data_IF_435990478172
#
_entry.id   IF_435990478172
#
_cell.length_a   1.000
_cell.length_b   1.000
_cell.length_c   1.000
_cell.angle_alpha   90.00
_cell.angle_beta   90.00
_cell.angle_gamma   90.00
#
_symmetry.space_group_name_H-M   'P 1'
#
loop_
_entity.id
_entity.type
_entity.pdbx_description
1 polymer ?
#
# COMPACT_ATOMS: atom_id res chain seq x y z
N UNK A 1 -20.23 20.38 -22.45
CA UNK A 1 -19.20 20.66 -20.96
C UNK A 1 -19.26 19.74 -20.29
N UNK A 2 -20.42 18.86 -19.99
CA UNK A 2 -20.52 18.04 -19.29
C UNK A 2 -19.69 16.58 -19.37
N UNK A 3 -19.43 16.32 -20.52
CA UNK A 3 -18.75 15.41 -20.91
C UNK A 3 -16.98 15.66 -20.40
N UNK A 4 -16.63 16.64 -20.58
CA UNK A 4 -15.65 17.19 -20.05
C UNK A 4 -15.70 16.94 -18.74
N UNK A 5 -16.09 17.62 -17.53
CA UNK A 5 -15.82 17.59 -16.36
C UNK A 5 -16.12 15.68 -15.95
N UNK A 6 -17.10 14.81 -16.64
CA UNK A 6 -17.02 13.29 -16.66
C UNK A 6 -15.92 12.80 -17.20
N UNK A 7 -14.82 13.30 -17.66
CA UNK A 7 -14.15 12.41 -18.19
C UNK A 7 -12.77 13.30 -17.30
N UNK A 8 -12.74 14.27 -16.79
CA UNK A 8 -12.13 15.03 -15.61
C UNK A 8 -12.26 14.22 -14.37
N UNK A 9 -12.85 13.42 -13.73
CA UNK A 9 -13.30 12.50 -13.20
C UNK A 9 -13.15 11.11 -13.05
N UNK A 10 -13.40 10.46 -14.21
CA UNK A 10 -13.72 9.14 -14.49
C UNK A 10 -12.14 8.76 -14.72
N UNK A 11 -11.60 9.66 -16.03
CA UNK A 11 -9.85 8.81 -15.80
C UNK A 11 -8.98 8.90 -14.87
N UNK A 12 -9.56 9.66 -13.68
CA UNK A 12 -8.21 9.28 -12.12
C UNK A 12 -8.93 8.55 -11.65
N UNK A 13 -10.04 8.25 -11.64
CA UNK A 13 -10.90 7.18 -10.93
C UNK A 13 -10.93 5.64 -11.20
N UNK A 14 -10.37 5.66 -12.57
CA UNK A 14 -9.96 4.40 -13.27
C UNK A 14 -8.83 3.98 -13.25
N UNK A 15 -7.97 5.36 -13.28
CA UNK A 15 -6.18 5.03 -13.84
C UNK A 15 -6.04 4.52 -12.04
N UNK A 16 -6.44 5.32 -11.09
CA UNK A 16 -5.88 4.68 -10.13
C UNK A 16 -6.48 3.31 -8.88
N UNK A 17 -7.40 3.26 -9.40
CA UNK A 17 -8.29 1.85 -9.02
C UNK A 17 -7.45 0.50 -9.85
N UNK A 18 -7.72 0.52 -11.28
CA UNK A 18 -6.91 -0.72 -11.95
C UNK A 18 -5.41 -0.17 -11.53
N UNK A 19 -4.57 0.86 -11.87
CA UNK A 19 -2.90 1.00 -11.82
C UNK A 19 -2.68 0.80 -10.35
N UNK A 20 -3.41 1.07 -9.27
CA UNK A 20 -3.52 1.09 -7.62
C UNK A 20 -3.24 -0.83 -7.00
N UNK A 21 -4.43 -1.23 -7.74
CA UNK A 21 -4.55 -2.97 -7.85
C UNK A 21 -3.34 -3.99 -8.53
N UNK A 22 -2.74 -3.06 -9.82
CA UNK A 22 -1.92 -3.56 -10.77
C UNK A 22 -0.89 -3.49 -9.78
N UNK A 23 -0.34 -2.48 -9.31
CA UNK A 23 1.14 -2.39 -8.83
C UNK A 23 1.01 -2.77 -7.45
N UNK A 24 -0.16 -2.98 -6.75
CA UNK A 24 -0.37 -3.82 -5.60
C UNK A 24 -0.23 -5.41 -5.79
N UNK A 25 -0.60 -5.67 -6.97
CA UNK A 25 -0.40 -7.56 -7.43
C UNK A 25 1.12 -7.51 -7.47
N UNK A 26 1.77 -6.96 -8.11
CA UNK A 26 2.92 -6.66 -8.48
C UNK A 26 4.32 -6.40 -7.02
N UNK A 27 3.44 -6.16 -6.48
CA UNK A 27 4.26 -5.76 -4.68
C UNK A 27 4.06 -7.13 -4.15
N UNK A 28 2.62 -7.69 -4.42
CA UNK A 28 2.37 -9.21 -3.62
C UNK A 28 3.69 -10.38 -4.62
N UNK A 29 3.24 -10.53 -5.81
CA UNK A 29 4.44 -11.24 -6.46
C UNK A 29 5.48 -11.16 -6.64
N UNK A 30 5.97 -9.80 -6.52
CA UNK A 30 7.37 -9.27 -5.25
C UNK A 30 8.15 -10.10 -4.55
N UNK A 31 6.75 -9.81 -3.58
CA UNK A 31 7.14 -10.17 -2.51
C UNK A 31 7.14 -11.54 -1.86
N UNK A 32 6.34 -12.32 -2.47
CA UNK A 32 6.68 -13.81 -2.60
C UNK A 32 7.96 -14.47 -3.37
N UNK A 33 8.07 -13.51 -4.27
CA UNK A 33 9.51 -14.00 -5.38
C UNK A 33 10.62 -14.26 -4.52
N UNK A 34 10.68 -12.28 -3.77
CA UNK A 34 12.04 -12.27 -2.99
C UNK A 34 12.20 -13.22 -1.97
N UNK A 35 11.00 -13.28 -0.98
CA UNK A 35 11.05 -14.82 -0.16
C UNK A 35 11.24 -16.17 -0.65
N UNK A 36 10.56 -16.79 -1.84
CA UNK A 36 11.69 -17.93 -2.25
C UNK A 36 12.45 -17.77 -3.16
N UNK A 37 13.41 -16.59 -3.60
CA UNK A 37 14.65 -16.56 -3.41
C UNK A 37 15.79 -16.74 -2.39
N UNK A 38 14.98 -16.28 -1.61
CA UNK A 38 16.02 -15.88 -0.25
C UNK A 38 16.10 -17.39 0.11
N UNK A 39 14.64 -17.96 0.80
CA UNK A 39 14.46 -19.43 1.05
C UNK A 39 15.18 -20.37 0.13
N UNK A 40 15.47 -20.50 -0.81
CA UNK A 40 16.36 -21.44 -1.67
C UNK A 40 17.48 -21.36 -1.62
N UNK A 41 18.26 -20.07 -1.31
CA UNK A 41 19.31 -19.87 -1.77
C UNK A 41 20.43 -19.68 -0.30
N UNK A 42 19.62 -19.33 0.33
CA UNK A 42 20.15 -19.10 2.07
C UNK A 42 19.82 -19.30 3.35
N UNK A 43 18.44 -20.37 3.36
CA UNK A 43 17.70 -20.94 4.75
C UNK A 43 17.63 -22.60 4.55
N UNK A 44 18.63 -22.60 6.11
CA UNK A 44 18.17 -24.22 5.83
C UNK A 44 17.69 -24.29 6.27
N UNK A 45 16.96 -23.82 7.35
CA UNK A 45 15.28 -24.55 7.76
C UNK A 45 14.55 -23.05 8.22
N UNK A 46 13.63 -23.25 7.58
CA UNK A 46 12.93 -22.66 6.97
C UNK A 46 11.68 -22.13 8.55
N UNK A 47 11.20 -23.08 9.36
CA UNK A 47 10.65 -22.74 10.42
C UNK A 47 11.58 -21.86 11.41
N UNK A 48 12.45 -21.41 11.27
CA UNK A 48 13.36 -20.40 12.29
C UNK A 48 13.24 -19.12 11.48
N UNK A 49 13.10 -18.97 9.77
CA UNK A 49 12.72 -17.49 9.00
C UNK A 49 11.92 -16.63 9.92
N UNK A 50 12.33 -15.48 10.48
CA UNK A 50 11.44 -14.36 11.05
C UNK A 50 10.80 -14.06 9.75
N UNK A 51 9.66 -14.45 9.74
CA UNK A 51 8.23 -13.80 8.49
C UNK A 51 7.87 -12.39 9.18
N UNK A 52 7.96 -12.31 10.06
CA UNK A 52 7.78 -10.75 10.82
C UNK A 52 8.33 -9.69 10.45
N UNK A 53 10.23 -10.11 10.21
CA UNK A 53 10.86 -9.05 10.56
C UNK A 53 11.09 -9.12 8.75
N UNK A 54 11.42 -9.94 8.03
CA UNK A 54 11.01 -9.98 6.49
C UNK A 54 9.91 -8.92 5.94
N UNK A 55 9.02 -9.15 6.71
CA UNK A 55 7.44 -8.64 6.03
C UNK A 55 7.41 -6.87 6.34
N UNK A 56 8.23 -6.83 7.45
CA UNK A 56 8.52 -5.08 8.12
C UNK A 56 9.28 -4.41 7.46
N UNK A 57 10.69 -5.51 6.89
CA UNK A 57 11.49 -4.76 6.30
C UNK A 57 11.29 -4.64 4.35
N UNK A 58 10.29 -5.45 4.40
CA UNK A 58 9.58 -5.54 2.43
C UNK A 58 9.06 -4.29 2.68
N UNK A 59 8.08 -4.21 3.77
CA UNK A 59 6.82 -3.09 3.63
C UNK A 59 8.00 -1.74 4.08
N UNK A 60 9.12 -1.17 4.27
CA UNK A 60 10.07 -0.36 4.53
C UNK A 60 10.15 0.18 3.37
N UNK A 61 11.07 -1.34 2.58
CA UNK A 61 11.69 -0.80 1.03
C UNK A 61 10.51 0.27 0.05
N UNK A 62 9.65 -0.53 0.31
CA UNK A 62 7.90 -0.37 -0.16
C UNK A 62 7.60 1.38 -0.47
N UNK A 63 8.14 1.63 1.01
CA UNK A 63 8.14 2.74 1.48
C UNK A 63 8.96 4.02 0.86
N UNK A 64 10.26 3.27 0.93
CA UNK A 64 11.47 4.15 0.69
C UNK A 64 11.16 4.54 -1.03
N UNK A 65 10.98 3.29 -1.62
CA UNK A 65 10.62 3.42 -3.18
C UNK A 65 9.81 4.47 -3.19
N UNK A 66 8.19 4.23 -2.56
CA UNK A 66 7.49 5.20 -3.15
C UNK A 66 7.75 6.80 -2.93
N UNK A 67 8.61 7.01 -1.62
CA UNK A 67 9.23 8.69 -1.40
C UNK A 67 10.24 8.72 -2.62
N UNK A 68 10.75 7.88 -3.43
CA UNK A 68 11.64 7.77 -4.32
C UNK A 68 10.65 8.45 -5.44
N UNK A 69 9.50 7.71 -5.59
CA UNK A 69 8.42 8.35 -6.90
C UNK A 69 7.76 9.43 -6.81
N UNK A 70 7.43 9.65 -5.35
CA UNK A 70 6.80 10.91 -4.84
C UNK A 70 7.51 11.98 -5.33
N UNK A 71 9.05 11.80 -5.09
CA UNK A 71 10.10 13.07 -5.36
C UNK A 71 10.07 13.28 -6.96
N UNK A 72 10.04 12.57 -7.25
CA UNK A 72 10.14 12.02 -8.98
C UNK A 72 9.54 13.22 -9.94
N UNK A 73 9.50 13.63 -11.07
CA UNK A 73 9.04 14.15 -12.36
C UNK A 73 7.78 13.08 -12.96
N UNK A 74 7.31 12.38 -12.27
CA UNK A 74 6.27 10.98 -12.50
C UNK A 74 5.21 12.53 -12.42
N UNK A 75 4.15 11.24 -13.17
CA UNK A 75 2.91 12.04 -13.53
C UNK A 75 1.98 11.66 -11.92
N UNK A 76 1.29 12.80 -11.76
CA UNK A 76 0.64 12.83 -10.45
C UNK A 76 -0.33 11.70 -10.40
N UNK A 77 -1.22 11.16 -11.30
CA UNK A 77 -1.95 9.86 -11.51
C UNK A 77 -0.77 8.61 -10.99
N UNK A 78 0.07 8.33 -11.62
CA UNK A 78 0.74 6.89 -11.13
C UNK A 78 1.17 7.33 -9.64
N UNK A 79 1.84 8.65 -9.27
CA UNK A 79 2.01 8.31 -7.84
C UNK A 79 1.17 8.30 -6.99
N UNK A 80 -0.07 8.63 -7.49
CA UNK A 80 -1.48 8.49 -6.51
C UNK A 80 -1.43 6.55 -6.64
N UNK A 81 -1.95 5.89 -7.80
CA UNK A 81 -1.61 4.76 -8.39
C UNK A 81 -0.48 4.17 -7.22
N UNK A 82 0.59 4.26 -6.99
CA UNK A 82 1.63 3.85 -6.89
C UNK A 82 1.85 3.65 -5.09
N UNK A 83 1.00 4.88 -5.05
CA UNK A 83 0.77 4.95 -2.88
C UNK A 83 -0.23 3.81 -2.87
N UNK A 84 -1.17 2.94 -3.60
CA UNK A 84 -1.74 1.94 -2.80
C UNK A 84 -1.00 0.76 -2.42
N UNK A 85 0.08 0.75 -3.21
CA UNK A 85 1.20 -0.39 -2.41
C UNK A 85 1.56 -0.37 -1.41
N UNK A 86 2.54 0.64 -0.82
CA UNK A 86 3.31 0.82 0.24
C UNK A 86 2.14 0.86 1.41
N UNK A 87 1.13 1.12 1.35
CA UNK A 87 0.36 1.80 2.36
C UNK A 87 -0.36 0.35 2.75
N UNK A 88 -0.44 -0.31 1.46
CA UNK A 88 -1.50 -1.75 1.90
C UNK A 88 -0.27 -2.41 2.32
N UNK A 89 0.53 -2.49 2.03
CA UNK A 89 1.91 -3.16 3.52
C UNK A 89 1.70 -2.72 4.40
N UNK A 90 1.59 -1.40 4.82
CA UNK A 90 1.51 -0.74 6.17
C UNK A 90 0.62 -1.48 6.62
N UNK A 91 -0.89 -1.31 6.00
CA UNK A 91 -1.80 -1.98 7.12
C UNK A 91 -2.09 -3.28 7.06
N UNK A 92 -1.44 -4.12 6.34
CA UNK A 92 -1.72 -5.27 6.41
C UNK A 92 -0.18 -5.62 7.36
N UNK A 93 0.86 -4.88 7.84
CA UNK A 93 1.72 -5.36 8.73
C UNK A 93 1.14 -4.92 9.91
N UNK A 94 0.43 -4.14 10.21
CA UNK A 94 -0.59 -3.79 11.33
C UNK A 94 -1.12 -4.37 12.05
N UNK A 95 -2.55 -5.36 11.19
CA UNK A 95 -3.33 -5.71 11.09
C UNK A 95 -2.64 -7.31 11.78
N UNK A 96 -1.43 -7.93 10.96
CA UNK A 96 -0.92 -8.92 11.32
C UNK A 96 0.00 -8.61 12.48
N UNK A 97 0.50 -7.58 12.95
CA UNK A 97 1.17 -7.69 14.10
C UNK A 97 0.25 -7.82 15.57
N UNK A 98 -1.50 -6.59 15.42
CA UNK A 98 -2.21 -7.21 16.25
C UNK A 98 -3.25 -7.88 16.01
N UNK A 99 -3.51 -9.07 15.26
CA UNK A 99 -3.64 -10.13 15.45
C UNK A 99 -4.56 -10.36 16.37
N UNK A 100 -3.93 -10.97 17.02
CA UNK A 100 -4.15 -11.48 18.94
C UNK A 100 -4.86 -10.36 19.44
N UNK A 101 -4.69 -8.98 19.54
CA UNK A 101 -5.53 -8.10 19.94
C UNK A 101 -6.21 -7.13 19.15
N UNK A 102 -6.94 -7.00 18.60
CA UNK A 102 -8.32 -6.69 17.85
C UNK A 102 -7.84 -4.88 18.10
N UNK A 103 -8.40 -4.80 19.17
CA UNK A 103 -8.41 -2.88 19.69
C UNK A 103 -7.75 -2.69 19.19
N UNK A 104 -5.86 -2.76 19.79
CA UNK A 104 -4.83 -2.30 18.97
C UNK A 104 -4.70 -2.56 17.62
N UNK A 105 -5.36 -3.04 16.94
CA UNK A 105 -5.01 -3.18 15.34
C UNK A 105 -5.81 -1.90 14.84
N UNK A 106 -7.09 -1.86 15.39
CA UNK A 106 -8.15 -0.54 14.80
C UNK A 106 -7.22 0.73 15.16
N UNK A 107 -6.53 0.54 16.14
CA UNK A 107 -6.14 1.76 17.06
C UNK A 107 -4.58 2.29 15.83
N UNK A 108 -4.02 0.95 15.15
CA UNK A 108 -2.78 1.26 15.03
C UNK A 108 -3.39 1.58 13.27
N UNK A 109 -4.60 1.18 12.46
CA UNK A 109 -5.33 1.33 11.35
C UNK A 109 -5.79 2.40 11.02
N UNK A 110 -6.52 3.43 12.62
CA UNK A 110 -6.70 4.63 12.22
C UNK A 110 -5.31 5.71 12.48
N UNK A 111 -4.66 5.22 13.38
CA UNK A 111 -3.09 5.96 13.77
C UNK A 111 -2.31 6.42 12.04
N UNK A 112 -2.14 5.13 11.45
CA UNK A 112 -1.84 5.03 9.95
C UNK A 112 -2.59 6.17 9.08
N UNK A 113 -3.93 5.84 9.00
CA UNK A 113 -4.91 7.06 7.90
C UNK A 113 -5.06 8.35 8.40
N UNK A 114 -5.14 8.38 9.29
CA UNK A 114 -4.67 9.87 10.28
C UNK A 114 -3.47 10.66 9.76
N UNK A 115 -1.88 9.89 9.90
CA UNK A 115 -1.11 10.07 9.45
C UNK A 115 -1.21 10.56 7.72
N UNK A 116 -1.93 9.63 7.44
CA UNK A 116 -1.94 9.56 5.57
C UNK A 116 -2.79 11.01 5.33
N UNK A 117 -3.55 11.09 6.12
CA UNK A 117 -4.74 12.35 5.73
C UNK A 117 -4.55 13.36 5.91
N UNK A 118 -3.69 13.47 7.16
CA UNK A 118 -2.57 15.06 7.54
C UNK A 118 -1.69 15.23 6.68
N UNK A 119 -0.83 14.19 6.14
CA UNK A 119 0.06 14.35 5.00
C UNK A 119 -0.41 14.76 3.49
N UNK A 120 -1.83 14.31 2.93
CA UNK A 120 -2.03 15.01 2.00
C UNK A 120 -2.75 15.83 2.19
N UNK A 121 -3.40 16.16 2.69
CA UNK A 121 -3.46 17.71 3.22
C UNK A 121 -2.71 18.75 3.23
N UNK A 122 -1.70 18.33 3.71
CA UNK A 122 -0.54 19.78 4.31
C UNK A 122 0.27 19.54 3.33
N UNK A 123 0.49 18.56 2.62
CA UNK A 123 1.09 18.41 1.01
C UNK A 123 -0.05 18.83 -0.16
N UNK A 124 -0.99 19.41 0.19
CA UNK A 124 -1.89 19.90 -0.87
C UNK A 124 -2.18 18.99 -2.14
N UNK A 125 -2.36 17.58 -2.18
CA UNK A 125 -2.09 16.82 -2.50
C UNK A 125 -3.53 16.41 -3.53
N UNK A 126 -3.61 16.40 -5.25
CA UNK A 126 -4.77 16.51 -5.68
C UNK A 126 -6.18 15.32 -5.28
N UNK A 127 -7.51 15.34 -5.03
CA UNK A 127 -8.22 14.98 -5.06
C UNK A 127 -7.84 13.05 -5.23
N UNK A 128 -7.65 12.84 -6.23
CA UNK A 128 -7.64 11.36 -6.42
C UNK A 128 -6.18 10.56 -5.68
N UNK A 129 -5.63 11.33 -4.78
CA UNK A 129 -4.59 10.47 -3.89
C UNK A 129 -5.58 10.04 -2.73
N UNK A 130 -6.66 10.35 -2.34
CA UNK A 130 -7.62 10.24 -1.43
C UNK A 130 -8.19 8.49 -1.84
N UNK A 131 -8.23 8.79 -2.94
CA UNK A 131 -8.53 7.06 -3.57
C UNK A 131 -7.81 5.98 -3.36
N UNK A 132 -6.43 6.13 -2.92
CA UNK A 132 -5.90 5.56 -2.87
C UNK A 132 -5.39 4.58 -1.49
N UNK A 133 -6.05 6.05 -0.44
CA UNK A 133 -6.76 5.36 0.84
C UNK A 133 -7.73 4.28 1.19
N UNK A 134 -8.65 4.79 0.05
CA UNK A 134 -10.06 3.85 0.00
C UNK A 134 -9.63 2.57 -0.72
N UNK A 135 -8.94 2.63 -1.44
CA UNK A 135 -8.70 0.55 -2.09
C UNK A 135 -7.73 0.04 -1.38
N UNK A 136 -6.70 0.55 -0.50
CA UNK A 136 -6.00 0.26 0.63
C UNK A 136 -6.71 -0.16 1.32
N UNK A 137 -7.90 0.30 1.95
CA UNK A 137 -8.14 0.36 3.09
C UNK A 137 -9.74 -1.20 2.73
N UNK A 138 -10.25 -0.95 1.30
CA UNK A 138 -10.63 -1.88 1.05
C UNK A 138 -10.14 -3.58 0.78
N UNK A 139 -9.30 -3.32 0.60
CA UNK A 139 -8.06 -4.27 0.18
C UNK A 139 -7.13 -4.77 1.72
N UNK A 140 -7.41 -4.22 2.40
CA UNK A 140 -6.81 -5.03 3.86
C UNK A 140 -8.06 -5.35 4.92
N UNK A 141 -9.11 -4.53 4.87
CA UNK A 141 -10.19 -5.15 4.84
C UNK A 141 -10.48 -6.56 4.59
N UNK A 142 -10.47 -6.64 3.48
CA UNK A 142 -10.31 -7.93 2.40
C UNK A 142 -9.30 -9.34 3.10
N UNK A 143 -8.11 -8.70 3.30
CA UNK A 143 -7.05 -9.86 3.56
C UNK A 143 -7.73 -9.75 5.24
N UNK A 144 -8.47 -8.67 6.01
CA UNK A 144 -8.04 -9.48 6.99
C UNK A 144 -9.66 -9.82 7.23
N UNK A 145 -10.18 -10.30 6.72
CA UNK A 145 -11.56 -11.03 6.72
C UNK A 145 -11.50 -12.60 6.90
N UNK A 146 -12.11 -12.81 7.95
CA UNK A 146 -11.70 -14.26 8.54
C UNK A 146 -12.10 -15.26 7.10
#
# INVERSE_FOLDING_TARGET
>A
MENKKTLSILIPLVSVFFGGVLILALTYIGYVALYFFIEANFIKNPQHFQMDKFRSSYMMFMILIYFLIDRSKIHDLFKAAALVSPLSMVLVVVVLRFYDRIPYAYLGIAFVLAGLLAWLILSKKPWYYYLSALITLGVSIAYAWP
#
